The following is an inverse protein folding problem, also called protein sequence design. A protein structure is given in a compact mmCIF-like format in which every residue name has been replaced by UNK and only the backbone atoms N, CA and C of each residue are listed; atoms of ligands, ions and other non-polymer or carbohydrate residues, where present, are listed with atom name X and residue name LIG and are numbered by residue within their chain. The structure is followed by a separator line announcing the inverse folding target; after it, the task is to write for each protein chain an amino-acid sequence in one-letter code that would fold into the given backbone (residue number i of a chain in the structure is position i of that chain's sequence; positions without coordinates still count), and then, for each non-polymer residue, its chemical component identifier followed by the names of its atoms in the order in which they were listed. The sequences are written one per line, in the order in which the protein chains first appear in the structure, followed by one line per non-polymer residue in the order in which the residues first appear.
data_IF_789599829400
#
_entry.id   IF_789599829400
#
_cell.length_a   1.000
_cell.length_b   1.000
_cell.length_c   1.000
_cell.angle_alpha   90.00
_cell.angle_beta   90.00
_cell.angle_gamma   90.00
#
_symmetry.space_group_name_H-M   'P 1'
#
loop_
_entity.id
_entity.type
_entity.pdbx_description
1 polymer ?
#
# COMPACT_ATOMS: atom_id res chain seq x y z
N UNK A 1 5.51 -6.64 32.74
CA UNK A 1 3.83 -7.06 32.90
C UNK A 1 3.11 -7.24 32.27
N UNK A 2 3.47 -8.16 30.73
CA UNK A 2 2.31 -8.38 29.78
C UNK A 2 1.39 -8.79 29.75
N UNK A 3 0.43 -8.74 28.61
CA UNK A 3 -1.08 -8.57 28.76
C UNK A 3 -1.21 -9.98 27.87
N UNK A 4 -1.83 -11.02 28.72
CA UNK A 4 -2.60 -12.36 27.92
C UNK A 4 -3.49 -12.18 27.57
N UNK A 5 -4.07 -12.66 26.40
CA UNK A 5 -5.47 -12.95 25.96
C UNK A 5 -5.65 -14.24 26.23
N UNK A 6 -6.64 -14.45 26.56
CA UNK A 6 -7.35 -16.46 26.36
C UNK A 6 -8.54 -16.26 26.12
N UNK A 7 -9.21 -17.14 25.25
CA UNK A 7 -10.34 -17.55 25.03
C UNK A 7 -10.81 -19.30 25.40
N UNK A 8 -12.16 -18.89 26.22
CA UNK A 8 -12.87 -20.31 26.43
C UNK A 8 -12.93 -21.05 25.28
N UNK A 9 -13.19 -22.06 25.19
CA UNK A 9 -13.20 -23.13 23.80
C UNK A 9 -14.94 -23.45 23.78
N UNK A 10 -15.48 -23.00 24.61
CA UNK A 10 -17.26 -23.58 24.56
C UNK A 10 -17.88 -22.33 24.37
N UNK A 11 -17.54 -20.88 25.26
CA UNK A 11 -18.11 -19.76 25.05
C UNK A 11 -18.08 -19.08 24.00
N UNK A 12 -16.71 -19.23 23.83
CA UNK A 12 -15.76 -17.94 23.04
C UNK A 12 -15.42 -16.64 23.88
N UNK A 13 -15.96 -16.57 24.66
CA UNK A 13 -15.61 -15.24 25.77
C UNK A 13 -14.32 -15.31 25.35
N UNK A 14 -13.30 -13.79 25.56
CA UNK A 14 -12.23 -13.41 25.33
C UNK A 14 -11.98 -12.75 26.97
N UNK A 15 -10.97 -13.53 27.55
CA UNK A 15 -10.97 -13.20 28.80
C UNK A 15 -9.01 -12.34 28.54
N UNK A 16 -8.89 -10.88 29.70
CA UNK A 16 -7.38 -10.78 29.55
C UNK A 16 -6.84 -10.72 30.88
N UNK A 17 -5.61 -11.32 30.93
CA UNK A 17 -4.88 -11.74 31.91
C UNK A 17 -3.40 -11.11 32.09
N UNK A 18 -3.31 -10.39 33.26
CA UNK A 18 -2.04 -9.64 33.14
C UNK A 18 -0.96 -11.23 33.79
N UNK A 19 -0.39 -11.68 33.31
CA UNK A 19 1.07 -12.08 33.77
C UNK A 19 2.47 -11.70 33.52
N UNK A 20 3.28 -12.14 34.36
CA UNK A 20 4.71 -12.18 34.58
C UNK A 20 5.09 -13.48 33.20
N UNK A 21 6.56 -12.67 32.65
CA UNK A 21 7.21 -13.00 31.30
C UNK A 21 7.90 -14.52 31.75
N UNK A 22 8.26 -14.92 33.10
CA UNK A 22 8.79 -15.75 33.72
C UNK A 22 7.84 -16.86 34.45
N UNK A 23 6.67 -16.72 34.04
CA UNK A 23 5.27 -17.90 34.76
C UNK A 23 5.14 -18.45 33.61
N UNK A 24 4.29 -19.49 34.04
CA UNK A 24 3.76 -20.91 32.97
C UNK A 24 2.12 -19.69 32.28
N UNK A 25 2.35 -19.73 31.36
CA UNK A 25 1.13 -18.71 30.47
C UNK A 25 -0.01 -20.34 30.21
N UNK A 26 -0.48 -20.74 31.36
CA UNK A 26 -1.83 -21.40 31.33
C UNK A 26 -2.85 -20.93 32.04
N UNK A 27 -3.95 -21.10 31.71
CA UNK A 27 -4.87 -20.27 32.13
C UNK A 27 -6.32 -21.54 32.43
N UNK A 28 -6.72 -21.51 33.75
CA UNK A 28 -8.20 -22.64 33.83
C UNK A 28 -8.64 -22.30 34.39
N UNK A 29 -10.18 -22.27 34.34
CA UNK A 29 -11.26 -22.39 34.94
C UNK A 29 -12.15 -23.26 35.34
N UNK A 30 -12.04 -23.72 36.42
CA UNK A 30 -13.42 -24.76 36.70
C UNK A 30 -12.85 -26.42 36.06
N UNK A 31 -11.54 -26.26 35.47
CA UNK A 31 -10.79 -27.86 35.36
C UNK A 31 -10.89 -27.45 34.06
N UNK A 32 -11.56 -26.53 32.96
CA UNK A 32 -11.46 -25.88 31.61
C UNK A 32 -10.49 -24.72 31.22
N UNK A 33 -9.33 -25.81 30.29
CA UNK A 33 -8.43 -25.21 29.68
C UNK A 33 -8.58 -24.16 28.98
N UNK A 34 -8.28 -22.80 28.88
CA UNK A 34 -8.50 -22.00 27.72
C UNK A 34 -7.25 -21.77 26.85
N UNK A 35 -7.60 -21.58 25.69
CA UNK A 35 -6.65 -21.51 24.60
C UNK A 35 -6.38 -20.22 24.38
N UNK A 36 -4.70 -19.76 24.60
CA UNK A 36 -4.05 -18.63 24.20
C UNK A 36 -3.78 -17.71 22.65
N UNK A 37 -5.41 -16.94 22.58
CA UNK A 37 -5.31 -15.75 21.55
C UNK A 37 -3.60 -14.98 21.46
N UNK A 38 -3.25 -15.31 20.33
CA UNK A 38 -2.64 -14.58 19.49
C UNK A 38 -3.30 -13.26 18.62
N UNK A 39 -2.82 -12.29 19.21
CA UNK A 39 -3.49 -11.27 17.92
C UNK A 39 -2.05 -11.00 17.09
N UNK A 40 -2.49 -10.25 16.16
CA UNK A 40 -1.82 -10.29 14.75
C UNK A 40 -1.12 -9.15 14.92
N UNK A 41 -0.34 -8.74 15.02
CA UNK A 41 0.97 -7.45 15.06
C UNK A 41 0.50 -6.32 14.01
N UNK A 42 -0.41 -5.44 14.93
CA UNK A 42 -0.32 -4.18 13.83
C UNK A 42 1.15 -3.50 12.91
N UNK A 43 0.89 -4.35 12.13
CA UNK A 43 2.42 -3.93 11.26
C UNK A 43 2.17 -3.69 10.16
N UNK A 44 0.66 -3.49 9.81
CA UNK A 44 0.37 -2.62 8.45
C UNK A 44 0.13 -1.23 8.70
N UNK A 45 0.32 -0.25 9.89
CA UNK A 45 -0.16 1.06 9.51
C UNK A 45 0.61 1.78 8.94
N UNK A 46 1.72 2.06 8.09
CA UNK A 46 3.01 2.43 7.50
C UNK A 46 2.79 2.15 6.28
N UNK A 47 2.01 1.33 5.63
CA UNK A 47 2.22 0.50 4.76
C UNK A 47 1.61 1.32 3.65
N UNK A 48 0.46 2.42 3.42
CA UNK A 48 -0.18 3.28 2.90
C UNK A 48 0.75 4.47 2.79
N UNK A 49 0.90 4.92 1.16
CA UNK A 49 1.85 5.91 0.64
C UNK A 49 0.97 6.63 0.38
N UNK A 50 0.09 8.13 0.79
CA UNK A 50 -0.29 9.08 0.10
C UNK A 50 0.03 9.13 -0.91
N UNK A 51 -0.83 9.22 -1.87
CA UNK A 51 -0.07 9.11 -3.53
C UNK A 51 -0.12 10.66 -4.01
N UNK A 52 -0.77 11.69 -3.41
CA UNK A 52 -0.14 13.15 -3.91
C UNK A 52 1.32 13.37 -3.20
N UNK A 53 1.55 12.66 -1.70
CA UNK A 53 3.05 12.85 -1.10
C UNK A 53 4.09 12.59 -2.10
N UNK A 54 4.74 13.50 -2.78
CA UNK A 54 6.01 12.97 -3.17
C UNK A 54 7.21 12.59 -2.08
N UNK A 55 7.07 13.04 -0.97
CA UNK A 55 8.08 12.78 -0.07
C UNK A 55 8.43 11.17 -0.07
N UNK A 56 6.63 10.89 0.78
CA UNK A 56 6.33 9.66 1.07
C UNK A 56 6.54 8.60 0.01
N UNK A 57 6.46 9.06 -1.27
CA UNK A 57 7.07 7.98 -2.39
C UNK A 57 8.40 8.18 -2.51
N UNK A 58 9.35 8.57 -1.96
CA UNK A 58 10.68 8.44 -2.08
C UNK A 58 11.04 7.51 -1.10
N UNK A 59 10.86 7.97 0.35
CA UNK A 59 11.00 7.07 1.27
C UNK A 59 10.68 5.94 1.37
N UNK A 60 8.87 5.86 1.56
CA UNK A 60 8.47 4.43 1.45
C UNK A 60 8.66 3.18 -0.10
N UNK A 61 8.92 3.87 -1.14
CA UNK A 61 8.63 3.58 -2.44
C UNK A 61 10.29 2.15 -2.70
N UNK A 62 10.02 1.25 -2.29
CA UNK A 62 10.87 0.00 -2.66
C UNK A 62 11.17 -0.75 -3.39
N UNK A 63 12.06 -1.31 -4.09
CA UNK A 63 11.89 -2.55 -4.85
C UNK A 63 13.04 -2.40 -6.36
N UNK A 64 12.90 -3.45 -6.82
CA UNK A 64 13.55 -2.88 -8.79
C UNK A 64 13.00 -1.72 -9.19
N UNK A 65 13.54 -1.54 -10.24
CA UNK A 65 13.09 -0.65 -10.89
C UNK A 65 11.83 -0.92 -11.57
N UNK A 66 11.29 -1.85 -11.87
CA UNK A 66 9.99 -2.43 -12.29
C UNK A 66 8.92 -2.32 -11.41
N UNK A 67 9.27 -2.52 -10.01
CA UNK A 67 8.35 -2.42 -8.95
C UNK A 67 7.97 -0.87 -8.38
N UNK A 68 9.09 0.20 -8.97
CA UNK A 68 9.09 1.21 -8.32
C UNK A 68 7.89 1.80 -9.90
N UNK A 69 8.38 1.44 -11.02
CA UNK A 69 7.35 2.16 -11.84
C UNK A 69 5.59 1.42 -11.27
N UNK A 70 5.15 0.38 -11.46
CA UNK A 70 4.18 -0.46 -10.55
C UNK A 70 4.19 0.44 -9.90
N UNK A 71 4.49 0.62 -8.93
CA UNK A 71 3.77 1.61 -7.76
C UNK A 71 3.23 2.91 -8.25
N UNK A 72 4.46 3.75 -9.24
CA UNK A 72 3.88 4.94 -9.31
C UNK A 72 2.57 4.93 -10.73
N UNK A 73 2.64 3.59 -11.11
CA UNK A 73 1.62 3.99 -11.51
C UNK A 73 0.06 3.58 -10.91
N UNK A 74 0.32 2.24 -9.59
CA UNK A 74 -0.80 2.59 -8.96
C UNK A 74 -1.27 4.21 -7.98
N UNK A 75 -0.50 4.84 -7.88
CA UNK A 75 -0.45 5.82 -7.19
C UNK A 75 -1.21 6.99 -8.20
N UNK A 76 -1.17 6.98 -9.24
CA UNK A 76 -1.08 8.04 -10.36
C UNK A 76 -2.78 7.03 -10.98
N UNK A 77 -3.29 6.05 -10.16
CA UNK A 77 -4.56 5.61 -10.72
C UNK A 77 -5.82 6.16 -9.66
N UNK A 78 -5.00 6.21 -7.89
CA UNK A 78 -5.64 6.60 -7.07
C UNK A 78 -5.86 7.75 -7.16
N UNK A 79 -4.82 8.81 -7.60
CA UNK A 79 -4.97 10.25 -7.63
C UNK A 79 -6.12 10.71 -9.03
N UNK A 80 -6.26 9.52 -9.91
CA UNK A 80 -7.08 9.78 -11.09
C UNK A 80 -8.77 9.59 -10.87
N UNK A 81 -8.49 8.45 -9.69
CA UNK A 81 -9.75 8.34 -8.83
C UNK A 81 -10.34 9.53 -8.18
N UNK A 82 -9.56 10.10 -7.60
CA UNK A 82 -9.58 11.36 -6.58
C UNK A 82 -9.99 12.51 -6.84
N UNK A 83 -8.90 12.47 -8.00
CA UNK A 83 -9.27 14.15 -8.87
C UNK A 83 -10.07 14.12 -10.12
N UNK A 84 -10.28 13.09 -10.64
CA UNK A 84 -10.38 12.59 -12.10
C UNK A 84 -9.41 13.09 -13.12
N UNK A 85 -8.38 13.37 -12.66
CA UNK A 85 -6.64 13.28 -13.56
C UNK A 85 -5.70 13.56 -12.69
N UNK A 86 -4.53 13.24 -12.78
CA UNK A 86 -3.31 13.23 -12.53
C UNK A 86 -2.60 14.36 -12.56
N UNK A 87 -2.36 15.09 -11.63
CA UNK A 87 -1.60 16.90 -11.86
C UNK A 87 -0.60 16.21 -12.65
N UNK A 88 0.21 15.45 -11.05
CA UNK A 88 1.81 15.12 -11.54
C UNK A 88 2.31 14.41 -12.96
N UNK A 89 1.46 13.56 -13.54
CA UNK A 89 1.71 13.10 -14.92
C UNK A 89 1.18 14.43 -15.70
N UNK A 90 0.57 15.41 -15.63
CA UNK A 90 0.48 16.23 -16.56
C UNK A 90 1.44 17.38 -16.73
N UNK A 91 1.88 17.36 -15.45
CA UNK A 91 3.34 18.17 -15.17
C UNK A 91 4.95 17.48 -16.17
N UNK A 92 4.27 16.12 -15.32
CA UNK A 92 5.59 15.70 -16.23
C UNK A 92 5.56 15.56 -17.94
N UNK A 93 4.49 15.50 -18.38
CA UNK A 93 4.36 15.83 -20.01
C UNK A 93 4.20 17.29 -20.50
N UNK A 94 4.14 17.82 -19.64
CA UNK A 94 4.63 19.51 -20.02
C UNK A 94 6.22 19.63 -19.82
N UNK A 95 6.61 19.04 -18.70
CA UNK A 95 8.20 19.63 -18.35
C UNK A 95 8.96 18.95 -19.59
N UNK A 96 8.14 17.23 -20.37
CA UNK A 96 8.73 16.73 -21.26
C UNK A 96 9.21 17.91 -22.59
N UNK A 97 7.89 18.26 -22.53
CA UNK A 97 7.68 19.02 -23.51
C UNK A 97 8.57 20.18 -24.47
N UNK A 98 8.69 20.78 -23.06
CA UNK A 98 9.48 21.73 -22.88
C UNK A 98 11.36 21.89 -23.11
N UNK A 99 11.34 20.47 -22.10
CA UNK A 99 12.81 20.28 -22.91
C UNK A 99 13.26 19.66 -23.72
N UNK A 100 11.82 19.06 -24.75
CA UNK A 100 12.63 18.61 -26.04
C UNK A 100 12.29 19.62 -27.06
N UNK A 101 11.52 20.66 -27.04
CA UNK A 101 11.43 21.96 -28.15
C UNK A 101 10.07 21.79 -28.85
N UNK A 102 9.06 21.04 -27.73
CA UNK A 102 7.68 21.47 -28.32
C UNK A 102 7.59 19.79 -28.42
N UNK A 103 8.56 18.73 -28.76
CA UNK A 103 7.88 16.88 -28.97
C UNK A 103 7.41 16.41 -27.61
N UNK A 104 6.14 16.26 -27.47
CA UNK A 104 5.24 15.67 -26.90
C UNK A 104 6.17 14.06 -26.89
N UNK A 105 5.79 13.59 -25.48
CA UNK A 105 5.87 11.98 -25.08
C UNK A 105 5.32 10.89 -26.35
N UNK A 106 5.76 10.01 -26.33
CA UNK A 106 4.88 8.93 -26.95
C UNK A 106 3.41 8.60 -26.11
N UNK A 107 4.03 7.95 -24.78
CA UNK A 107 2.62 7.89 -24.08
C UNK A 107 1.73 8.68 -23.66
N UNK A 108 2.23 10.10 -24.08
CA UNK A 108 1.16 11.45 -23.71
C UNK A 108 -0.51 10.85 -24.81
N UNK A 109 -1.40 11.23 -23.45
CA UNK A 109 -2.61 11.04 -24.47
C UNK A 109 -3.13 11.45 -25.42
N UNK A 110 -2.85 13.09 -25.11
CA UNK A 110 -2.89 14.35 -26.42
C UNK A 110 -2.18 14.11 -28.17
N UNK A 111 -1.47 12.80 -27.84
CA UNK A 111 -0.86 12.41 -29.22
C UNK A 111 -1.98 11.03 -29.69
N UNK A 112 -2.58 10.04 -28.58
CA UNK A 112 -3.27 8.58 -29.22
C UNK A 112 -4.74 9.28 -29.36
N UNK A 113 -5.15 10.54 -29.60
CA UNK A 113 -6.23 11.38 -30.37
C UNK A 113 -5.64 11.24 -32.01
N UNK A 114 -5.01 11.48 -32.25
CA UNK A 114 -4.16 11.75 -33.97
C UNK A 114 -3.46 10.81 -34.73
N UNK A 115 -3.21 9.51 -34.71
CA UNK A 115 -2.10 9.27 -34.98
C UNK A 115 -2.22 7.49 -35.11
N UNK A 116 -3.37 7.05 -35.42
CA UNK A 116 -2.43 5.28 -36.02
C UNK A 116 -2.57 5.17 -37.30
N UNK A 117 -2.27 5.97 -37.98
CA UNK A 117 -1.74 5.73 -39.32
C UNK A 117 -0.24 4.68 -39.11
N UNK A 118 -1.21 3.34 -39.59
CA UNK A 118 -0.19 2.03 -39.45
C UNK A 118 1.00 2.26 -40.09
N UNK A 119 1.45 1.92 -39.36
CA UNK A 119 3.79 1.84 -39.75
C UNK A 119 3.34 0.25 -40.20
N UNK A 120 2.99 0.28 -41.60
CA UNK A 120 3.60 -0.89 -42.19
C UNK A 120 4.93 -0.88 -42.91
N UNK A 121 5.81 -1.79 -42.83
CA UNK A 121 7.13 -1.87 -43.35
C UNK A 121 6.91 -3.17 -43.91
N UNK A 122 7.11 -2.20 -45.56
CA UNK A 122 7.36 -3.72 -46.95
C UNK A 122 8.16 -4.43 -47.01
#
# INVERSE_FOLDING_TARGET
MPEYIYKNPETGEQITVWQSIHEEHSYEIEGLPYDRVYTIPHASIDTRIDPNSEKEFREKAKGTIGDLWDQSAEASEKRTKEHGSDPIKKKFFEDYSEKRKGKKHPQDPSLRKGDSKKFTIE
#
